data_IF_956945874643
#
_entry.id   IF_956945874643
#
_cell.length_a   1.000
_cell.length_b   1.000
_cell.length_c   1.000
_cell.angle_alpha   90.00
_cell.angle_beta   90.00
_cell.angle_gamma   90.00
#
_symmetry.space_group_name_H-M   'P 1'
#
loop_
_entity.id
_entity.type
_entity.pdbx_description
1 polymer ?
#
# COMPACT_ATOMS: atom_id res chain seq x y z
N UNK A 1 -4.50 44.86 23.49
CA UNK A 1 -4.14 46.13 22.71
C UNK A 1 -5.68 46.36 22.29
N UNK A 2 -6.54 46.78 23.10
CA UNK A 2 -7.75 46.94 22.81
C UNK A 2 -8.57 48.87 23.41
N UNK A 3 -7.66 49.48 22.88
CA UNK A 3 -7.99 50.87 23.19
C UNK A 3 -7.50 51.69 22.32
N UNK A 4 -7.73 51.56 21.33
CA UNK A 4 -7.88 52.50 20.03
C UNK A 4 -9.25 52.79 19.26
N UNK A 5 -10.58 52.08 20.01
CA UNK A 5 -11.96 52.23 19.44
C UNK A 5 -12.53 53.02 20.35
N UNK A 6 -12.44 54.22 21.23
CA UNK A 6 -13.03 54.72 21.89
C UNK A 6 -12.49 56.19 21.25
N UNK A 7 -12.19 56.85 19.86
CA UNK A 7 -12.16 58.08 19.84
C UNK A 7 -13.52 58.33 19.51
N UNK A 8 -13.47 59.46 19.60
CA UNK A 8 -15.20 60.12 19.10
C UNK A 8 -14.70 60.57 17.95
N UNK A 9 -15.66 59.91 16.94
CA UNK A 9 -15.96 59.55 15.17
C UNK A 9 -16.40 61.32 15.05
N UNK A 10 -16.57 61.90 15.59
CA UNK A 10 -17.31 63.37 15.98
C UNK A 10 -15.97 64.77 15.50
N UNK A 11 -15.86 65.16 14.58
CA UNK A 11 -14.67 66.13 14.56
C UNK A 11 -15.52 67.39 14.52
N UNK A 12 -14.81 68.65 14.77
CA UNK A 12 -14.68 70.02 14.54
C UNK A 12 -15.14 70.65 13.34
N UNK A 13 -15.70 71.43 12.50
CA UNK A 13 -15.90 71.78 11.59
C UNK A 13 -14.98 72.09 10.87
N UNK A 14 -14.13 72.72 11.72
CA UNK A 14 -12.34 72.98 11.32
C UNK A 14 -11.28 72.02 10.70
N UNK A 15 -11.25 71.14 11.95
CA UNK A 15 -10.68 69.85 11.66
C UNK A 15 -11.49 68.90 10.01
N UNK A 16 -12.72 69.09 9.93
CA UNK A 16 -13.36 68.32 9.17
C UNK A 16 -12.88 68.92 7.79
N UNK A 17 -12.69 70.06 7.65
CA UNK A 17 -12.44 70.78 6.59
C UNK A 17 -10.90 70.72 6.13
N UNK A 18 -10.49 70.39 7.17
CA UNK A 18 -8.76 69.81 6.60
C UNK A 18 -8.50 68.51 6.36
N UNK A 19 -9.29 67.57 6.90
CA UNK A 19 -9.34 66.48 6.49
C UNK A 19 -9.93 66.03 5.21
N UNK A 20 -11.15 66.73 4.70
CA UNK A 20 -11.83 66.80 3.32
C UNK A 20 -10.50 67.33 2.61
N UNK A 21 -9.48 68.49 2.80
CA UNK A 21 -8.87 69.11 1.54
C UNK A 21 -7.72 67.89 1.33
N UNK A 22 -7.29 67.19 3.01
CA UNK A 22 -5.96 66.09 2.63
C UNK A 22 -6.66 64.50 1.97
N UNK A 23 -8.10 64.41 2.15
CA UNK A 23 -8.98 63.20 1.37
C UNK A 23 -8.54 63.62 -0.21
N UNK A 24 -9.25 64.84 -0.26
CA UNK A 24 -9.29 65.34 -1.96
C UNK A 24 -8.12 65.40 -2.87
N UNK A 25 -6.96 65.96 -2.21
CA UNK A 25 -5.51 65.76 -2.57
C UNK A 25 -5.32 63.85 -2.54
N UNK A 26 -5.28 62.93 -1.96
CA UNK A 26 -5.44 61.69 -1.86
C UNK A 26 -6.27 60.88 -2.93
N UNK A 27 -7.14 61.27 -3.03
CA UNK A 27 -7.97 61.01 -3.98
C UNK A 27 -7.76 61.46 -5.16
N UNK A 28 -7.16 62.39 -5.71
CA UNK A 28 -6.06 63.50 -7.10
C UNK A 28 -4.97 62.25 -7.39
N UNK A 29 -4.26 61.96 -6.29
CA UNK A 29 -3.03 60.97 -6.68
C UNK A 29 -3.49 59.84 -6.49
N UNK A 30 -4.48 58.88 -6.16
CA UNK A 30 -4.38 57.59 -6.04
C UNK A 30 -5.66 57.10 -7.51
N UNK A 31 -6.33 58.66 -8.03
CA UNK A 31 -6.41 58.46 -9.52
C UNK A 31 -5.52 58.47 -10.96
N UNK A 32 -4.46 59.47 -10.30
CA UNK A 32 -3.19 59.39 -10.90
C UNK A 32 -2.66 57.79 -11.15
N UNK A 33 -2.37 57.54 -10.36
CA UNK A 33 -1.63 55.81 -9.70
C UNK A 33 -2.29 54.96 -10.66
N UNK A 34 -4.12 55.05 -10.41
CA UNK A 34 -4.57 54.08 -11.82
C UNK A 34 -4.50 54.57 -12.79
N UNK A 35 -3.97 55.82 -13.46
CA UNK A 35 -3.46 56.17 -14.58
C UNK A 35 -2.58 55.71 -15.37
N UNK A 36 -1.19 55.42 -14.44
CA UNK A 36 0.14 55.27 -14.15
C UNK A 36 0.22 53.50 -14.44
N UNK A 37 -0.53 52.98 -13.89
CA UNK A 37 -0.64 51.53 -13.51
C UNK A 37 -1.39 51.04 -14.83
N UNK A 38 -2.38 51.59 -15.70
CA UNK A 38 -2.66 50.92 -16.96
C UNK A 38 -1.93 51.58 -17.77
N UNK A 39 -1.36 52.27 -18.10
CA UNK A 39 0.22 52.90 -18.90
C UNK A 39 1.11 51.74 -18.93
N UNK A 40 1.77 51.69 -17.49
CA UNK A 40 2.81 50.48 -17.39
C UNK A 40 2.28 48.88 -17.87
N UNK A 41 1.43 48.42 -17.77
CA UNK A 41 0.38 47.17 -17.97
C UNK A 41 1.48 46.83 -19.39
N UNK A 42 1.32 47.61 -20.59
CA UNK A 42 1.70 47.70 -21.51
C UNK A 42 2.41 47.44 -21.82
N UNK A 43 3.64 48.45 -21.38
CA UNK A 43 5.25 48.56 -21.79
C UNK A 43 5.67 47.42 -21.08
N UNK A 44 6.02 47.06 -19.64
CA UNK A 44 6.40 46.43 -18.99
C UNK A 44 6.44 44.75 -18.85
N UNK A 45 5.08 44.60 -19.55
CA UNK A 45 4.40 43.25 -19.76
C UNK A 45 5.58 42.62 -21.17
N UNK A 46 5.54 43.42 -21.96
CA UNK A 46 6.28 43.09 -23.33
C UNK A 46 8.18 42.09 -22.49
N UNK A 47 8.67 43.69 -21.75
CA UNK A 47 9.83 43.73 -21.17
C UNK A 47 10.32 42.36 -20.48
N UNK A 48 9.15 41.65 -19.90
CA UNK A 48 9.60 41.13 -18.57
C UNK A 48 9.08 39.55 -19.36
N UNK A 49 7.90 39.44 -19.69
CA UNK A 49 7.86 37.74 -20.59
C UNK A 49 8.87 37.93 -21.46
N UNK A 50 9.66 38.88 -22.34
CA UNK A 50 10.36 38.46 -22.77
C UNK A 50 12.10 38.57 -21.84
N UNK A 51 12.05 39.00 -21.17
CA UNK A 51 13.93 39.04 -20.45
C UNK A 51 13.49 37.01 -20.07
N UNK A 52 12.31 37.04 -19.16
CA UNK A 52 12.23 35.27 -19.11
C UNK A 52 11.94 34.28 -19.39
N UNK A 53 11.31 34.66 -21.18
CA UNK A 53 11.37 33.63 -22.24
C UNK A 53 12.99 33.34 -22.19
N UNK A 54 13.88 34.62 -22.68
CA UNK A 54 15.40 34.53 -22.33
C UNK A 54 15.72 33.68 -21.50
N UNK A 55 15.53 33.93 -20.66
CA UNK A 55 16.36 33.32 -19.69
C UNK A 55 15.69 31.52 -19.51
N UNK A 56 14.70 31.47 -20.07
CA UNK A 56 14.00 29.85 -19.39
C UNK A 56 14.57 28.84 -21.26
N UNK A 57 14.82 29.94 -22.38
CA UNK A 57 15.48 29.68 -23.39
C UNK A 57 16.91 28.96 -23.14
N UNK A 58 17.82 29.80 -22.62
CA UNK A 58 19.33 29.86 -21.97
C UNK A 58 19.18 28.52 -21.28
N UNK A 59 17.99 28.47 -20.39
CA UNK A 59 18.20 27.54 -19.30
C UNK A 59 17.71 25.89 -20.27
N UNK A 60 16.73 26.41 -20.77
CA UNK A 60 16.72 24.81 -22.03
C UNK A 60 17.79 24.80 -22.62
N UNK A 61 19.17 25.52 -23.26
CA UNK A 61 19.97 25.22 -23.89
C UNK A 61 21.02 24.69 -22.76
N UNK A 62 21.39 25.21 -22.17
CA UNK A 62 22.23 24.75 -20.67
C UNK A 62 21.64 22.99 -20.43
N UNK A 63 20.56 22.96 -20.17
CA UNK A 63 20.15 21.31 -20.04
C UNK A 63 20.42 20.10 -21.29
N UNK A 64 20.00 20.71 -22.51
CA UNK A 64 20.28 20.29 -23.88
C UNK A 64 21.49 19.80 -23.73
N UNK A 65 22.36 20.38 -23.65
CA UNK A 65 23.88 20.29 -23.88
C UNK A 65 24.12 19.48 -22.72
N UNK A 66 23.95 19.86 -21.28
CA UNK A 66 24.34 18.24 -20.35
C UNK A 66 23.73 17.39 -21.05
N UNK A 67 22.38 16.56 -21.44
CA UNK A 67 21.62 15.70 -22.06
C UNK A 67 23.17 15.31 -22.92
N UNK A 68 23.28 16.13 -23.84
CA UNK A 68 24.37 15.26 -24.94
C UNK A 68 25.43 15.02 -24.11
N UNK A 69 26.27 15.70 -23.31
CA UNK A 69 27.15 15.24 -22.59
C UNK A 69 27.41 14.23 -21.54
N UNK A 70 26.01 13.62 -21.14
CA UNK A 70 25.80 12.68 -20.39
C UNK A 70 25.49 11.77 -21.61
N UNK A 71 24.95 11.81 -22.07
CA UNK A 71 24.62 10.19 -23.06
C UNK A 71 25.64 10.12 -24.01
N UNK A 72 27.20 11.01 -24.32
CA UNK A 72 28.78 11.23 -24.96
C UNK A 72 28.94 10.13 -23.73
N UNK A 73 29.06 10.54 -22.36
CA UNK A 73 29.47 9.38 -21.95
C UNK A 73 28.89 8.31 -20.93
N UNK A 74 27.94 8.00 -21.17
CA UNK A 74 27.14 6.92 -21.03
C UNK A 74 27.66 6.05 -22.29
N UNK A 75 28.06 6.62 -23.26
CA UNK A 75 28.55 5.74 -25.10
C UNK A 75 29.92 5.58 -24.69
N UNK A 76 30.94 6.12 -24.15
CA UNK A 76 32.01 5.85 -23.79
C UNK A 76 32.46 5.26 -22.24
N UNK A 77 31.32 5.38 -21.48
CA UNK A 77 31.27 4.06 -20.23
C UNK A 77 31.07 2.85 -20.97
N UNK A 78 30.09 2.43 -21.70
CA UNK A 78 29.81 1.23 -22.72
C UNK A 78 30.97 0.52 -23.19
N UNK A 79 31.83 1.92 -24.06
CA UNK A 79 33.01 1.68 -24.97
C UNK A 79 34.07 0.80 -23.99
N UNK A 80 34.68 1.07 -22.40
CA UNK A 80 35.66 1.52 -22.04
C UNK A 80 35.66 -0.40 -21.55
N UNK A 81 34.06 -0.63 -21.11
CA UNK A 81 33.70 -1.56 -19.92
C UNK A 81 34.35 -2.87 -20.61
N UNK A 82 34.26 -2.74 -21.72
CA UNK A 82 35.36 -3.91 -22.62
C UNK A 82 36.85 -3.75 -22.76
N UNK A 83 37.33 -2.75 -22.12
CA UNK A 83 38.85 -2.63 -21.66
C UNK A 83 39.91 -2.71 -20.49
N UNK A 84 40.84 -3.06 -20.50
CA UNK A 84 41.39 -3.26 -19.26
C UNK A 84 42.29 -2.01 -18.58
N UNK A 85 41.47 -0.36 -18.85
CA UNK A 85 41.71 0.83 -18.29
C UNK A 85 40.99 0.86 -17.59
N UNK A 86 41.19 0.41 -16.60
CA UNK A 86 39.74 0.66 -14.33
C UNK A 86 40.77 2.24 -14.36
N UNK A 87 41.38 2.80 -14.66
CA UNK A 87 41.51 3.94 -14.26
C UNK A 87 40.31 5.25 -14.99
N UNK A 88 41.00 4.94 -16.38
CA UNK A 88 39.21 5.73 -17.64
C UNK A 88 38.81 5.48 -16.96
N UNK A 89 38.15 4.47 -16.85
CA UNK A 89 36.57 3.87 -16.51
C UNK A 89 35.81 4.28 -15.38
N UNK A 90 37.02 4.49 -13.85
CA UNK A 90 36.35 5.12 -13.19
C UNK A 90 36.69 6.83 -12.84
N UNK A 91 37.27 7.20 -14.05
CA UNK A 91 36.76 8.74 -14.08
C UNK A 91 36.03 8.97 -15.26
N UNK A 92 35.13 8.36 -16.10
CA UNK A 92 33.73 8.94 -16.62
C UNK A 92 33.22 7.76 -15.86
N UNK A 93 33.34 7.50 -14.93
CA UNK A 93 32.39 7.10 -13.86
C UNK A 93 32.18 8.30 -12.74
N UNK A 94 32.89 8.78 -12.55
CA UNK A 94 32.81 10.11 -12.04
C UNK A 94 32.24 11.47 -12.35
N UNK A 95 32.52 11.65 -13.73
CA UNK A 95 32.18 12.67 -14.90
C UNK A 95 30.55 12.59 -14.94
N UNK A 96 30.51 10.91 -15.23
CA UNK A 96 29.03 10.18 -15.46
C UNK A 96 28.14 10.99 -14.24
N UNK A 97 28.35 10.51 -12.83
CA UNK A 97 27.64 11.31 -12.24
C UNK A 97 27.61 12.19 -11.74
N UNK A 98 28.87 13.36 -12.18
CA UNK A 98 28.82 14.68 -12.21
C UNK A 98 27.93 15.53 -12.71
N UNK A 99 27.81 14.61 -13.93
CA UNK A 99 27.06 15.54 -15.22
C UNK A 99 25.59 14.99 -14.73
N UNK A 100 25.30 13.96 -14.24
CA UNK A 100 23.75 13.44 -13.94
C UNK A 100 23.49 14.39 -12.43
N UNK A 101 24.31 14.84 -11.54
CA UNK A 101 23.98 15.93 -10.38
C UNK A 101 23.65 17.07 -11.11
N UNK A 102 24.43 17.71 -11.83
CA UNK A 102 24.24 19.06 -12.48
C UNK A 102 23.25 18.83 -13.47
N UNK A 103 22.88 17.87 -14.45
CA UNK A 103 21.35 17.77 -15.03
C UNK A 103 19.97 17.45 -13.93
N UNK A 104 20.06 17.11 -12.95
CA UNK A 104 19.08 17.27 -12.20
C UNK A 104 18.85 18.76 -11.17
N UNK A 105 19.95 19.52 -11.13
CA UNK A 105 19.71 20.62 -10.53
C UNK A 105 19.26 21.45 -11.58
N UNK A 106 20.22 21.51 -13.01
CA UNK A 106 19.26 22.17 -14.08
C UNK A 106 17.85 21.85 -14.24
N UNK A 107 17.87 20.97 -14.04
CA UNK A 107 15.90 20.35 -14.49
C UNK A 107 15.11 21.11 -13.46
N UNK A 108 15.61 20.93 -11.25
CA UNK A 108 15.27 21.26 -10.53
C UNK A 108 14.69 22.91 -11.14
N UNK A 109 15.92 23.58 -11.69
CA UNK A 109 16.01 25.31 -11.75
C UNK A 109 15.03 25.91 -12.71
N UNK A 110 15.32 25.06 -13.68
CA UNK A 110 14.33 25.15 -15.02
C UNK A 110 12.78 24.96 -14.15
N UNK A 111 12.66 23.74 -14.12
CA UNK A 111 10.84 23.57 -13.17
C UNK A 111 10.75 24.88 -12.09
N UNK A 112 11.40 25.13 -11.03
CA UNK A 112 11.11 26.51 -10.28
C UNK A 112 11.03 27.34 -11.05
N UNK A 113 11.70 27.84 -12.16
CA UNK A 113 11.95 29.26 -12.87
C UNK A 113 10.21 29.31 -13.55
N UNK A 114 9.83 27.91 -14.28
CA UNK A 114 8.38 27.66 -14.78
C UNK A 114 7.64 27.75 -13.60
N UNK A 115 8.01 27.28 -12.63
CA UNK A 115 6.85 27.31 -11.25
C UNK A 115 6.82 28.93 -10.48
N UNK A 116 7.86 29.34 -10.77
CA UNK A 116 8.34 30.85 -9.79
C UNK A 116 7.86 32.08 -10.78
N UNK A 117 7.31 32.26 -11.80
CA UNK A 117 6.67 32.70 -13.06
C UNK A 117 5.76 33.74 -11.78
N UNK A 118 6.13 34.87 -11.56
CA UNK A 118 5.24 35.26 -10.44
C UNK A 118 4.05 35.76 -11.25
N UNK A 119 2.95 35.49 -11.07
CA UNK A 119 1.37 35.95 -11.33
C UNK A 119 1.08 37.58 -11.53
N UNK A 120 2.34 38.03 -11.97
CA UNK A 120 2.14 39.80 -12.39
C UNK A 120 0.71 39.77 -12.61
N UNK A 121 0.09 39.43 -13.72
CA UNK A 121 -1.27 39.72 -13.73
C UNK A 121 -1.92 39.92 -12.39
N UNK A 122 -1.97 38.78 -11.92
CA UNK A 122 -2.69 38.73 -10.48
C UNK A 122 -2.40 39.36 -9.28
N UNK A 123 -1.53 39.96 -9.58
CA UNK A 123 -0.45 40.83 -8.26
C UNK A 123 -0.91 42.41 -8.73
N UNK A 124 -0.96 42.47 -9.98
CA UNK A 124 -1.63 43.90 -10.63
C UNK A 124 -2.85 44.19 -10.36
N UNK A 125 -3.49 43.17 -10.77
CA UNK A 125 -4.91 43.06 -10.76
C UNK A 125 -5.28 43.05 -8.87
N UNK A 126 -4.75 42.46 -8.25
CA UNK A 126 -4.73 42.92 -6.64
C UNK A 126 -4.81 44.44 -6.26
N UNK A 127 -3.62 44.34 -6.95
CA UNK A 127 -2.95 45.99 -6.31
C UNK A 127 -4.12 46.97 -6.95
N UNK A 128 -5.07 47.32 -7.99
CA UNK A 128 -5.93 48.01 -8.98
C UNK A 128 -6.92 47.75 -8.04
N UNK A 129 -7.37 46.62 -7.23
CA UNK A 129 -8.81 46.26 -6.67
C UNK A 129 -8.54 46.40 -5.11
N UNK A 130 -7.06 46.98 -4.45
CA UNK A 130 -7.47 47.40 -3.20
C UNK A 130 -6.97 48.90 -3.46
N UNK A 131 -6.26 49.26 -4.46
CA UNK A 131 -6.62 51.36 -5.06
C UNK A 131 -7.95 51.53 -5.22
N UNK A 132 -8.63 50.76 -6.25
CA UNK A 132 -9.99 51.03 -6.48
C UNK A 132 -10.90 51.06 -4.56
N UNK A 133 -10.86 50.22 -4.12
CA UNK A 133 -11.46 49.90 -2.61
C UNK A 133 -11.07 51.66 -1.66
N UNK A 134 -9.53 51.78 -1.79
CA UNK A 134 -9.06 52.70 -0.94
C UNK A 134 -9.86 54.09 -1.64
N UNK A 135 -9.68 54.42 -2.99
CA UNK A 135 -10.94 55.09 -3.81
C UNK A 135 -11.90 55.21 -3.02
N UNK A 136 -13.39 54.16 -3.13
CA UNK A 136 -14.05 54.10 -2.45
C UNK A 136 -14.66 54.07 -0.87
N UNK A 137 -13.25 53.96 -0.19
CA UNK A 137 -13.87 54.45 0.59
C UNK A 137 -13.02 55.60 0.93
N UNK A 138 -12.30 56.07 0.80
CA UNK A 138 -12.30 58.04 0.78
C UNK A 138 -12.83 58.68 0.61
N UNK A 139 -13.81 58.41 -0.82
CA UNK A 139 -14.86 59.35 -1.27
C UNK A 139 -16.19 58.65 -0.54
N UNK A 140 -16.52 58.02 0.77
CA UNK A 140 -17.47 57.30 1.44
C UNK A 140 -17.14 58.79 1.99
N UNK A 141 -15.76 58.36 3.04
CA UNK A 141 -15.81 59.58 4.50
C UNK A 141 -15.16 60.89 4.19
N UNK A 142 -14.92 61.08 2.66
CA UNK A 142 -15.00 62.41 1.93
C UNK A 142 -16.74 63.23 2.35
N UNK A 143 -17.96 62.25 1.47
CA UNK A 143 -18.87 62.65 1.89
C UNK A 143 -19.42 62.79 3.23
N UNK A 144 -19.29 61.70 4.18
CA UNK A 144 -19.64 61.84 5.61
C UNK A 144 -18.97 62.85 6.25
N UNK A 145 -17.84 63.29 6.03
CA UNK A 145 -17.07 64.45 6.75
C UNK A 145 -17.82 65.83 6.48
N UNK A 146 -18.03 66.10 4.73
CA UNK A 146 -18.94 67.18 4.24
C UNK A 146 -20.07 67.52 4.71
N UNK A 147 -20.80 66.25 5.26
CA UNK A 147 -22.24 66.23 5.37
C UNK A 147 -22.82 66.37 7.15
N UNK A 148 -22.07 65.88 8.11
CA UNK A 148 -21.84 65.43 9.31
C UNK A 148 -20.91 65.74 9.96
N UNK A 149 -19.59 66.11 9.36
CA UNK A 149 -18.34 65.87 10.47
C UNK A 149 -17.96 64.83 11.45
N UNK A 150 -18.27 63.62 10.35
CA UNK A 150 -18.00 62.03 11.41
C UNK A 150 -17.04 61.83 10.05
N UNK A 151 -16.52 60.54 10.77
CA UNK A 151 -15.64 59.21 9.94
C UNK A 151 -15.82 57.74 10.26
N UNK A 152 -17.57 57.82 10.70
CA UNK A 152 -17.88 56.49 11.44
C UNK A 152 -17.50 55.16 10.41
N UNK A 153 -18.11 55.89 8.58
CA UNK A 153 -17.67 54.95 7.47
C UNK A 153 -16.34 54.23 7.80
N UNK A 154 -15.64 55.04 7.91
CA UNK A 154 -14.15 55.02 7.64
C UNK A 154 -13.57 53.46 9.05
N UNK A 155 -14.24 54.20 10.29
CA UNK A 155 -14.04 52.81 11.35
C UNK A 155 -14.83 51.71 10.79
N UNK A 156 -15.86 51.73 10.67
CA UNK A 156 -16.85 50.60 10.64
C UNK A 156 -16.21 49.66 9.59
N UNK A 157 -15.46 50.53 8.15
CA UNK A 157 -14.80 49.81 7.48
C UNK A 157 -13.87 48.49 7.73
N UNK A 158 -12.85 49.51 8.48
CA UNK A 158 -11.36 49.04 8.75
C UNK A 158 -11.55 47.89 10.15
N UNK A 159 -13.24 48.22 10.50
CA UNK A 159 -13.03 47.55 11.60
C UNK A 159 -13.55 45.88 10.75
N UNK A 160 -14.26 46.13 9.87
CA UNK A 160 -14.63 44.50 9.37
C UNK A 160 -13.94 44.44 8.49
N UNK A 161 -12.56 44.64 8.04
CA UNK A 161 -11.70 44.28 6.91
C UNK A 161 -10.78 43.72 8.53
N UNK A 162 -10.55 44.46 9.74
CA UNK A 162 -9.78 43.82 10.70
C UNK A 162 -10.49 41.99 11.00
N UNK A 163 -11.65 42.22 11.53
CA UNK A 163 -11.79 41.13 11.70
C UNK A 163 -12.26 40.28 10.31
N UNK A 164 -12.15 40.16 8.84
CA UNK A 164 -12.07 39.85 8.03
C UNK A 164 -10.27 38.98 7.59
N UNK A 165 -9.68 39.61 8.30
CA UNK A 165 -8.01 39.20 8.43
C UNK A 165 -7.96 38.72 9.20
N UNK A 166 -8.55 38.46 10.67
CA UNK A 166 -8.30 37.41 11.93
C UNK A 166 -9.05 36.26 11.10
N UNK A 167 -10.34 36.45 10.71
CA UNK A 167 -10.82 35.23 10.32
C UNK A 167 -10.14 34.10 8.67
N UNK A 168 -9.67 34.86 8.12
CA UNK A 168 -8.75 34.49 7.29
C UNK A 168 -7.47 33.90 8.13
N UNK A 169 -6.60 34.10 8.71
CA UNK A 169 -5.37 34.12 9.61
C UNK A 169 -5.60 32.56 10.45
N UNK A 170 -6.80 32.62 11.20
CA UNK A 170 -7.60 31.37 11.53
C UNK A 170 -7.79 30.32 10.64
N UNK A 171 -8.49 30.38 9.85
CA UNK A 171 -8.51 29.65 8.66
C UNK A 171 -7.46 29.17 8.04
N UNK A 172 -5.86 29.36 7.69
CA UNK A 172 -4.97 29.01 7.30
C UNK A 172 -4.28 28.40 7.95
N UNK A 173 -4.48 29.02 9.97
CA UNK A 173 -4.16 28.08 10.56
C UNK A 173 -4.63 26.39 10.89
N UNK A 174 -5.75 26.14 11.06
CA UNK A 174 -6.68 25.44 10.73
C UNK A 174 -6.11 24.94 9.74
N UNK A 175 -5.99 25.21 8.80
CA UNK A 175 -5.96 24.19 7.21
C UNK A 175 -4.29 23.84 7.26
N UNK A 176 -3.41 24.40 7.82
CA UNK A 176 -2.04 23.78 8.35
C UNK A 176 -2.08 23.07 9.34
N UNK A 177 -2.79 23.11 10.15
CA UNK A 177 -2.83 22.01 11.56
C UNK A 177 -3.65 20.68 10.89
N UNK A 178 -4.90 20.88 9.80
CA UNK A 178 -5.04 19.92 8.99
C UNK A 178 -4.31 19.02 8.33
N UNK A 179 -4.07 20.03 7.66
CA UNK A 179 -2.39 19.17 6.70
C UNK A 179 -1.58 18.48 6.76
N UNK A 180 -1.67 18.69 8.33
CA UNK A 180 -0.41 18.02 9.19
C UNK A 180 -0.62 16.85 9.77
N UNK A 181 -2.12 17.11 10.22
CA UNK A 181 -3.10 15.84 10.91
C UNK A 181 -2.99 14.71 9.31
N UNK A 182 -3.37 15.08 8.66
CA UNK A 182 -3.51 14.49 7.06
C UNK A 182 -2.34 13.63 6.84
N UNK A 183 -1.04 14.38 7.06
CA UNK A 183 0.52 14.01 6.59
C UNK A 183 0.32 12.75 7.88
N UNK A 184 0.17 12.78 9.26
CA UNK A 184 0.78 12.11 9.86
C UNK A 184 -0.72 10.46 9.53
N UNK A 185 -1.63 10.88 9.57
CA UNK A 185 -2.58 9.51 9.12
C UNK A 185 -1.82 8.79 8.18
N UNK A 186 -1.44 9.27 7.08
CA UNK A 186 -0.98 8.74 5.72
C UNK A 186 -0.02 8.26 6.45
N UNK A 187 1.32 8.44 7.38
CA UNK A 187 2.15 8.17 7.61
C UNK A 187 1.89 6.95 8.48
N UNK A 188 0.85 7.10 9.27
CA UNK A 188 0.65 5.63 10.20
C UNK A 188 -0.32 4.98 9.65
N UNK A 189 -0.97 4.94 8.28
CA UNK A 189 -1.78 4.11 7.62
C UNK A 189 -0.46 3.37 6.40
N UNK A 190 0.11 3.71 5.93
CA UNK A 190 1.54 2.87 5.69
C UNK A 190 2.44 2.16 6.23
N UNK A 191 2.27 2.32 7.28
CA UNK A 191 3.35 2.09 8.72
C UNK A 191 2.24 0.34 8.86
N UNK A 192 0.84 0.72 9.46
CA UNK A 192 -0.01 -0.38 9.39
C UNK A 192 -0.36 -1.25 8.34
N UNK A 193 -0.28 -0.84 7.39
CA UNK A 193 -0.27 -1.49 5.72
C UNK A 193 1.44 -2.19 5.69
N UNK A 194 2.47 -1.86 5.74
CA UNK A 194 3.36 -2.78 6.18
C UNK A 194 3.79 -3.98 7.58
N UNK A 195 2.98 -3.63 8.47
CA UNK A 195 3.00 -4.73 9.45
C UNK A 195 2.19 -5.88 9.41
N UNK A 196 1.06 -5.36 8.53
CA UNK A 196 -0.08 -6.26 8.30
C UNK A 196 0.40 -7.07 6.85
N UNK A 197 0.65 -6.07 6.36
CA UNK A 197 1.51 -7.27 4.92
C UNK A 197 2.24 -8.55 5.42
N UNK A 198 3.70 -7.58 6.72
CA UNK A 198 4.54 -8.78 7.62
C UNK A 198 4.00 -9.35 8.22
N UNK A 199 2.62 -9.56 8.97
CA UNK A 199 2.17 -10.82 9.50
C UNK A 199 0.95 -11.34 8.54
N UNK A 200 0.62 -10.85 7.63
CA UNK A 200 0.17 -11.59 6.03
C UNK A 200 1.12 -12.74 6.06
N UNK A 201 2.23 -12.27 5.32
CA UNK A 201 3.69 -13.16 5.47
C UNK A 201 3.91 -14.35 6.50
N UNK A 202 3.97 -14.14 7.47
CA UNK A 202 4.45 -14.66 8.79
C UNK A 202 3.25 -16.10 9.05
N UNK A 203 2.35 -15.67 8.60
CA UNK A 203 0.64 -16.12 9.56
C UNK A 203 0.57 -17.40 7.92
N UNK A 204 1.35 -17.15 6.68
CA UNK A 204 0.99 -17.81 5.32
C UNK A 204 2.58 -18.73 5.63
N UNK A 205 3.43 -18.11 6.07
CA UNK A 205 4.43 -19.24 6.50
C UNK A 205 4.25 -20.52 7.44
N UNK A 206 3.66 -20.35 8.32
CA UNK A 206 2.97 -20.97 9.69
C UNK A 206 1.79 -22.35 8.60
N UNK A 207 1.31 -21.37 8.12
CA UNK A 207 0.02 -22.35 7.73
C UNK A 207 0.67 -23.37 6.29
N UNK A 208 1.69 -23.08 5.77
CA UNK A 208 2.62 -23.82 4.70
C UNK A 208 3.03 -24.71 5.78
N UNK A 209 3.56 -24.13 6.82
CA UNK A 209 4.58 -25.20 7.80
C UNK A 209 3.41 -26.36 8.21
N UNK A 210 2.63 -25.70 9.00
CA UNK A 210 1.61 -27.00 9.48
C UNK A 210 0.98 -27.81 8.50
N UNK A 211 0.91 -27.37 7.40
CA UNK A 211 0.44 -28.54 6.51
C UNK A 211 1.75 -29.09 5.54
N UNK A 212 2.43 -29.02 5.51
CA UNK A 212 3.50 -29.84 5.37
C UNK A 212 3.81 -30.78 6.67
N UNK A 213 3.61 -30.43 8.11
CA UNK A 213 3.59 -31.50 9.01
C UNK A 213 2.56 -32.23 9.31
N UNK A 214 1.66 -31.50 8.84
CA UNK A 214 -0.33 -32.99 8.53
C UNK A 214 0.13 -33.52 7.54
N UNK A 215 0.86 -32.95 6.38
CA UNK A 215 1.31 -34.11 5.15
C UNK A 215 2.50 -35.35 5.78
N UNK A 216 3.08 -34.94 6.70
CA UNK A 216 3.83 -35.87 6.93
C UNK A 216 3.35 -36.91 7.44
N UNK A 217 2.91 -36.13 8.73
CA UNK A 217 2.20 -37.19 9.61
C UNK A 217 0.97 -38.09 9.41
N UNK A 218 0.24 -37.67 8.29
CA UNK A 218 -0.72 -38.60 7.30
C UNK A 218 0.09 -39.59 6.37
N UNK A 219 1.34 -39.29 6.04
CA UNK A 219 1.86 -40.16 5.46
C UNK A 219 2.89 -41.35 6.21
N UNK A 220 3.08 -41.10 7.51
CA UNK A 220 4.02 -41.64 8.40
C UNK A 220 2.97 -42.59 9.28
N UNK A 221 0.93 -41.73 9.43
CA UNK A 221 0.04 -42.45 9.51
C UNK A 221 -0.35 -43.98 9.09
N UNK A 222 -0.13 -43.58 7.52
CA UNK A 222 -0.77 -44.31 6.48
C UNK A 222 0.38 -45.55 6.00
N UNK A 223 1.80 -45.24 6.16
CA UNK A 223 2.81 -46.61 6.65
C UNK A 223 2.82 -47.26 7.79
N UNK A 224 2.24 -46.98 8.50
CA UNK A 224 2.49 -47.60 9.73
C UNK A 224 0.48 -48.60 9.72
N UNK A 225 -0.18 -48.09 9.14
CA UNK A 225 -1.19 -48.25 9.03
C UNK A 225 -1.33 -49.74 8.17
N UNK A 226 -1.12 -49.70 6.56
CA UNK A 226 -0.43 -50.56 5.98
C UNK A 226 0.51 -51.79 5.94
N UNK A 227 1.60 -51.52 7.03
CA UNK A 227 2.27 -52.25 7.44
C UNK A 227 1.73 -53.02 8.31
N UNK A 228 0.57 -52.68 9.91
CA UNK A 228 0.09 -53.58 10.96
C UNK A 228 -0.77 -54.19 10.05
N UNK A 229 -1.56 -53.49 8.49
CA UNK A 229 -2.80 -54.76 8.33
C UNK A 229 -1.87 -55.96 7.36
N UNK A 230 -1.06 -55.32 6.86
CA UNK A 230 0.28 -56.24 6.28
C UNK A 230 0.08 -57.55 7.18
N UNK A 231 0.61 -56.95 8.24
CA UNK A 231 1.12 -58.19 9.69
C UNK A 231 0.36 -58.71 9.82
N UNK A 232 -1.25 -57.98 9.86
CA UNK A 232 -2.54 -58.89 10.68
C UNK A 232 -2.73 -60.05 9.26
N UNK A 233 -2.30 -59.88 7.92
CA UNK A 233 -3.33 -60.41 6.70
C UNK A 233 -1.98 -61.36 6.94
N UNK A 234 -0.56 -61.82 7.73
CA UNK A 234 -0.21 -62.52 7.03
C UNK A 234 -0.03 -63.42 8.40
N UNK A 235 -0.08 -62.81 9.92
CA UNK A 235 -0.43 -63.55 10.72
C UNK A 235 -1.83 -64.33 10.52
N UNK A 236 -3.34 -64.06 9.85
CA UNK A 236 -4.17 -64.47 9.45
C UNK A 236 -3.79 -65.32 8.83
N UNK A 237 -3.21 -65.88 7.43
CA UNK A 237 -2.43 -66.93 6.33
C UNK A 237 -1.97 -67.80 7.16
N UNK A 238 -0.84 -67.45 8.01
CA UNK A 238 0.09 -68.89 9.06
C UNK A 238 -0.97 -68.91 9.93
N UNK A 239 -1.98 -68.57 10.34
CA UNK A 239 -2.95 -69.26 10.79
C UNK A 239 -4.13 -70.38 10.22
N UNK A 240 -4.52 -69.84 9.20
CA UNK A 240 -5.14 -70.61 8.23
C UNK A 240 -4.82 -71.85 7.63
N UNK A 241 -3.62 -71.49 7.35
CA UNK A 241 -2.30 -72.75 6.99
C UNK A 241 -2.11 -73.57 7.60
N UNK A 242 -2.02 -73.27 9.49
CA UNK A 242 -1.70 -74.38 10.67
C UNK A 242 -3.10 -75.04 10.92
N UNK A 243 -4.29 -74.39 10.67
CA UNK A 243 -5.86 -74.83 11.03
C UNK A 243 -6.08 -76.25 9.36
N UNK A 244 -5.39 -75.85 8.15
CA UNK A 244 -5.45 -76.55 7.38
C UNK A 244 -4.59 -78.15 7.32
N UNK A 245 -3.45 -77.83 7.74
CA UNK A 245 -2.58 -78.97 8.27
C UNK A 245 -3.04 -79.33 9.52
N UNK A 246 -3.76 -78.97 10.04
CA UNK A 246 -4.74 -79.88 11.77
C UNK A 246 -5.18 -80.27 11.08
N UNK A 247 -6.15 -79.87 10.10
CA UNK A 247 -7.66 -80.57 9.10
C UNK A 247 -7.47 -81.71 8.84
N UNK A 248 -5.62 -81.56 7.85
CA UNK A 248 -5.31 -82.71 7.46
C UNK A 248 -5.07 -84.15 8.13
N UNK A 249 -4.48 -83.72 9.25
CA UNK A 249 -3.36 -84.62 10.18
C UNK A 249 -5.06 -85.52 10.90
N UNK A 250 -6.39 -84.57 11.41
CA UNK A 250 -7.25 -85.33 11.81
C UNK A 250 -8.12 -86.23 10.70
N UNK A 251 -8.20 -85.67 9.73
CA UNK A 251 -8.82 -86.62 8.25
C UNK A 251 -8.01 -87.50 8.33
N UNK A 252 -6.80 -87.69 8.54
CA UNK A 252 -6.04 -88.74 8.65
C UNK A 252 -6.68 -90.25 9.81
N UNK A 253 -6.16 -89.44 11.03
CA UNK A 253 -6.75 -89.62 11.89
C UNK A 253 -7.88 -90.47 11.73
N UNK A 254 -9.03 -89.48 11.48
CA UNK A 254 -10.57 -90.53 11.05
C UNK A 254 -10.65 -91.24 10.15
N UNK A 255 -10.00 -91.13 8.96
CA UNK A 255 -9.78 -92.26 8.19
C UNK A 255 -9.15 -93.95 8.41
N UNK A 256 -7.90 -93.38 9.50
CA UNK A 256 -7.45 -94.69 10.28
C UNK A 256 -8.53 -95.49 10.66
N UNK A 257 -8.91 -94.17 11.76
CA UNK A 257 -9.90 -94.68 12.98
C UNK A 257 -11.23 -95.48 12.11
N UNK A 258 -11.66 -94.83 10.81
CA UNK A 258 -12.90 -95.92 10.29
C UNK A 258 -12.47 -96.83 9.50
N UNK A 259 -10.95 -96.86 9.07
CA UNK A 259 -10.65 -98.41 8.36
C UNK A 259 -10.86 -99.72 9.41
N UNK A 260 -10.31 -98.77 11.06
CA UNK A 260 -9.95 -99.97 12.20
C UNK A 260 -11.51 -100.24 12.63
N UNK A 261 -11.95 -99.52 12.39
CA UNK A 261 -13.93 -99.54 12.65
C UNK A 261 -14.30 -100.73 12.08
N UNK A 262 -14.44 -100.28 10.72
CA UNK A 262 -15.03 -101.29 9.40
C UNK A 262 -14.12 -102.93 9.11
N UNK A 263 -13.01 -102.85 10.03
CA UNK A 263 -12.03 -104.19 9.72
C UNK A 263 -12.78 -104.71 11.54
N UNK A 264 -13.01 -103.80 12.36
CA UNK A 264 -13.85 -104.36 13.75
C UNK A 264 -15.13 -104.99 12.83
N UNK A 265 -15.70 -103.83 12.45
CA UNK A 265 -17.79 -104.28 11.90
C UNK A 265 -17.44 -105.89 10.80
N UNK A 266 -16.23 -105.83 10.19
CA UNK A 266 -16.20 -107.05 9.40
C UNK A 266 -15.50 -108.25 10.09
N UNK A 267 -15.02 -108.10 11.35
CA UNK A 267 -15.14 -109.21 12.28
C UNK A 267 -16.11 -109.71 12.87
N UNK A 268 -16.90 -108.67 13.36
CA UNK A 268 -18.08 -108.94 14.42
C UNK A 268 -19.40 -109.37 13.32
N UNK A 269 -19.51 -109.55 12.21
CA UNK A 269 -19.87 -109.81 11.31
C UNK A 269 -19.65 -111.15 11.08
N UNK A 270 -18.14 -111.46 10.48
CA UNK A 270 -17.56 -112.67 10.35
C UNK A 270 -17.82 -113.25 11.62
N UNK A 271 -17.81 -113.04 12.95
CA UNK A 271 -18.16 -113.72 13.73
C UNK A 271 -19.31 -114.13 14.40
N UNK A 272 -20.63 -113.21 13.82
CA UNK A 272 -21.78 -113.54 14.41
C UNK A 272 -22.37 -114.28 12.79
N UNK A 273 -21.63 -114.75 11.91
CA UNK A 273 -22.00 -115.58 10.52
C UNK A 273 -21.46 -116.83 11.34
N UNK A 274 -20.46 -117.01 11.65
CA UNK A 274 -19.43 -118.14 12.52
C UNK A 274 -20.35 -118.73 13.43
N UNK A 275 -21.08 -118.12 14.68
CA UNK A 275 -22.04 -117.99 15.77
C UNK A 275 -23.33 -118.96 15.06
N UNK A 276 -23.35 -117.98 13.75
CA UNK A 276 -24.88 -118.62 13.23
C UNK A 276 -24.77 -119.82 12.64
N UNK A 277 -23.41 -120.13 12.40
CA UNK A 277 -23.18 -121.20 11.62
C UNK A 277 -22.95 -122.61 12.48
N UNK A 278 -22.22 -122.05 13.92
CA UNK A 278 -22.06 -122.90 14.86
C UNK A 278 -23.41 -123.03 15.81
N UNK A 279 -24.45 -122.14 15.43
CA UNK A 279 -25.86 -122.48 16.06
C UNK A 279 -26.79 -123.73 14.97
N UNK A 280 -26.43 -123.73 14.01
CA UNK A 280 -27.20 -124.65 12.62
C UNK A 280 -26.16 -126.18 12.74
N UNK A 281 -25.35 -125.96 12.93
CA UNK A 281 -24.51 -127.16 13.60
C UNK A 281 -24.59 -127.50 14.64
N UNK A 282 -24.99 -127.26 15.84
CA UNK A 282 -25.63 -127.49 17.21
C UNK A 282 -27.31 -128.36 17.02
N UNK A 283 -28.16 -127.57 15.92
CA UNK A 283 -29.40 -127.71 15.89
C UNK A 283 -28.95 -129.09 14.51
N UNK A 284 -28.42 -129.28 13.93
CA UNK A 284 -28.00 -130.54 13.47
C UNK A 284 -27.50 -131.80 14.18
N UNK A 285 -26.92 -131.24 15.37
CA UNK A 285 -26.01 -132.12 16.46
C UNK A 285 -27.67 -132.84 17.54
N UNK A 286 -28.66 -132.69 16.81
CA UNK A 286 -29.89 -132.72 18.03
C UNK A 286 -30.95 -133.47 17.33
N UNK A 287 -30.33 -134.05 16.21
CA UNK A 287 -31.93 -134.89 15.46
C UNK A 287 -31.23 -136.06 14.86
N UNK A 288 -30.18 -136.18 15.12
CA UNK A 288 -30.01 -138.19 15.05
C UNK A 288 -30.01 -138.96 16.91
N UNK A 289 -30.69 -138.89 17.36
CA UNK A 289 -31.04 -139.99 18.08
C UNK A 289 -32.92 -140.52 18.29
#
# INVERSE_FOLDING_TARGET
MGELAKGTTQLTPVESLRACVLIEEALKRLVFLGKLIREQKTEKRSHLTAAMGDDVIRLIGEQQDLEKMHQLLVKDKEELHGLQDRETLRATERQLQEASAKLKEANRDLCRNLRQTPDIHANMLKLNHERQRAEDWLTETLHELKASNTFKCLTDNVAQEKHAQERLAEARRRNREMSQAVRLLECELRKEEAEFAESRRATSIEVAALKQELQRLKSKAGVKLAFTEAAMVAQLEGKQWQLVQEEKRLGKELEMLQKEADEEAFLQRANADFRNKLIRQANFSHTSR
#
